data_IF_621484124757
#
_entry.id   IF_621484124757
#
_cell.length_a   1.000
_cell.length_b   1.000
_cell.length_c   1.000
_cell.angle_alpha   90.00
_cell.angle_beta   90.00
_cell.angle_gamma   90.00
#
_symmetry.space_group_name_H-M   'P 1'
#
loop_
_entity.id
_entity.type
_entity.pdbx_description
1 polymer ?
#
# COMPACT_ATOMS: atom_id res chain seq x y z
N UNK A 1 -11.50 13.65 2.04
CA UNK A 1 -10.97 13.40 0.85
C UNK A 1 -10.36 11.58 1.00
N UNK A 2 -10.53 10.90 0.52
CA UNK A 2 -10.34 9.63 -0.06
C UNK A 2 -8.81 9.61 -1.08
N UNK A 3 -7.83 9.19 -0.41
CA UNK A 3 -6.48 9.75 -0.83
C UNK A 3 -5.77 8.81 -1.66
N UNK A 4 -6.44 7.54 -1.26
CA UNK A 4 -6.24 6.55 -1.50
C UNK A 4 -7.39 5.80 -2.74
N UNK A 5 -8.54 6.34 -3.08
CA UNK A 5 -9.81 6.32 -3.92
C UNK A 5 -9.52 5.51 -4.84
N UNK A 6 -10.02 4.22 -4.93
CA UNK A 6 -9.99 2.94 -6.11
C UNK A 6 -8.74 2.79 -6.15
N UNK A 7 -8.06 2.96 -5.51
CA UNK A 7 -6.34 1.92 -5.57
C UNK A 7 -7.00 0.79 -4.84
N UNK A 8 -5.90 -0.15 -6.08
CA UNK A 8 -6.54 -1.82 -5.39
C UNK A 8 -4.58 -1.99 -4.28
N UNK A 9 -5.03 -2.81 -3.27
CA UNK A 9 -3.59 -3.08 -2.66
C UNK A 9 -3.78 -4.56 -2.14
N UNK A 10 -2.49 -5.57 -2.50
CA UNK A 10 -1.96 -6.44 -2.28
C UNK A 10 -1.21 -6.18 -0.61
N UNK A 11 -1.87 -6.65 0.06
CA UNK A 11 -1.05 -6.65 1.36
C UNK A 11 -0.60 -7.70 1.55
N UNK A 12 0.69 -7.90 1.94
CA UNK A 12 1.66 -9.26 2.37
C UNK A 12 1.79 -9.65 3.53
N UNK A 13 1.64 -10.23 4.35
CA UNK A 13 2.16 -9.98 5.82
C UNK A 13 2.71 -11.66 6.11
N UNK A 14 3.77 -11.41 7.18
CA UNK A 14 4.84 -12.61 7.24
C UNK A 14 4.85 -12.78 8.63
N UNK A 15 5.02 -13.93 9.24
CA UNK A 15 5.57 -14.61 10.73
C UNK A 15 6.22 -13.30 11.83
N UNK A 16 5.65 -12.56 12.36
CA UNK A 16 6.64 -11.68 13.73
C UNK A 16 5.39 -11.30 14.09
N UNK A 17 5.87 -10.75 15.53
CA UNK A 17 5.05 -10.55 16.38
C UNK A 17 4.44 -9.10 16.07
N UNK A 18 4.85 -8.55 15.05
CA UNK A 18 4.59 -6.84 14.18
C UNK A 18 3.20 -7.39 13.69
N UNK A 19 2.87 -8.78 12.92
CA UNK A 19 1.75 -8.80 12.21
C UNK A 19 0.23 -8.31 13.56
N UNK A 20 0.16 -8.21 14.34
CA UNK A 20 -0.86 -7.43 15.27
C UNK A 20 -1.20 -6.02 14.86
N UNK A 21 -0.26 -5.14 14.06
CA UNK A 21 -0.58 -4.03 13.33
C UNK A 21 -1.06 -4.33 12.14
N UNK A 22 -1.11 -5.12 11.60
CA UNK A 22 -1.43 -5.33 10.20
C UNK A 22 -3.10 -4.97 10.08
N UNK A 23 -4.21 -5.50 11.05
CA UNK A 23 -5.18 -5.22 11.05
C UNK A 23 -5.69 -3.65 10.84
N UNK A 24 -4.88 -3.04 12.41
CA UNK A 24 -4.81 -1.71 11.80
C UNK A 24 -4.64 -0.99 10.14
N UNK A 25 -3.51 -1.35 9.71
CA UNK A 25 -3.26 -0.68 8.46
C UNK A 25 -4.00 -1.56 6.86
N UNK A 26 -4.70 -2.27 7.50
CA UNK A 26 -6.11 -2.71 7.06
C UNK A 26 -7.03 -1.56 6.72
N UNK A 27 -7.43 -1.55 8.11
CA UNK A 27 -8.26 -0.72 8.56
C UNK A 27 -8.07 1.02 7.56
N UNK A 28 -6.87 1.34 8.25
CA UNK A 28 -6.35 2.54 7.32
C UNK A 28 -6.37 2.59 6.25
N UNK A 29 -6.16 1.62 5.15
CA UNK A 29 -5.94 1.51 3.71
C UNK A 29 -7.65 1.96 3.30
N UNK A 30 -8.52 1.30 4.37
CA UNK A 30 -10.17 0.82 3.05
C UNK A 30 -10.48 2.38 3.85
N UNK A 31 -10.28 3.06 5.58
CA UNK A 31 -10.45 4.50 5.45
C UNK A 31 -9.80 5.28 4.62
N UNK A 32 -8.78 5.12 3.82
CA UNK A 32 -8.60 5.93 2.87
C UNK A 32 -8.93 5.99 1.24
N UNK A 33 -9.93 4.73 1.24
CA UNK A 33 -10.84 4.68 0.04
C UNK A 33 -9.92 3.41 -0.70
N UNK A 34 -9.38 3.32 -0.33
CA UNK A 34 -8.42 1.81 -1.26
C UNK A 34 -9.12 0.49 -0.47
N UNK A 35 -9.08 -0.12 -2.04
CA UNK A 35 -9.57 -1.70 -1.51
C UNK A 35 -8.32 -2.66 -1.40
N UNK A 36 -8.69 -3.56 -0.66
CA UNK A 36 -7.45 -4.71 0.18
C UNK A 36 -7.48 -5.91 -0.30
N UNK A 37 -6.90 -6.83 -0.80
CA UNK A 37 -6.70 -7.63 -0.50
C UNK A 37 -5.22 -8.53 0.24
N UNK A 38 -5.75 -9.52 0.92
CA UNK A 38 -4.43 -9.41 1.61
C UNK A 38 -3.86 -11.43 1.88
N UNK A 39 -2.86 -11.79 1.62
CA UNK A 39 -2.26 -12.74 1.64
C UNK A 39 -0.83 -13.36 2.81
N UNK A 40 -1.20 -13.97 3.64
CA UNK A 40 -0.43 -14.20 5.14
C UNK A 40 0.34 -15.45 4.29
N UNK A 41 1.83 -15.01 5.17
CA UNK A 41 2.51 -16.81 4.66
C UNK A 41 1.98 -17.78 5.70
N UNK A 42 2.46 -18.87 5.79
CA UNK A 42 2.45 -20.23 6.63
C UNK A 42 2.60 -19.62 8.17
N UNK A 43 3.38 -18.92 8.12
CA UNK A 43 3.93 -18.80 9.44
C UNK A 43 3.79 -17.41 10.20
N UNK A 44 2.69 -16.49 9.54
CA UNK A 44 2.07 -15.29 9.86
C UNK A 44 1.07 -15.37 10.71
N UNK A 45 0.14 -16.91 10.51
CA UNK A 45 -1.08 -17.32 11.18
C UNK A 45 -0.99 -17.80 12.60
N UNK A 46 0.54 -17.82 12.58
CA UNK A 46 0.36 -17.30 14.46
C UNK A 46 0.48 -16.73 15.46
N UNK A 47 0.22 -15.74 14.12
CA UNK A 47 0.37 -13.84 14.94
C UNK A 47 -1.36 -13.44 14.98
N UNK A 48 -1.41 -13.49 13.72
CA UNK A 48 -2.76 -12.99 13.12
C UNK A 48 -3.66 -13.70 12.81
N UNK A 49 -5.24 -13.96 12.88
CA UNK A 49 -6.21 -14.67 12.05
C UNK A 49 -6.30 -14.22 10.40
N UNK A 50 -6.85 -15.27 10.00
CA UNK A 50 -7.07 -14.94 8.32
C UNK A 50 -8.58 -14.62 8.55
N UNK A 51 -9.75 -14.62 9.60
CA UNK A 51 -10.93 -14.57 9.90
C UNK A 51 -11.07 -12.60 10.57
N UNK A 52 -10.23 -12.74 11.44
CA UNK A 52 -9.84 -10.88 11.61
C UNK A 52 -9.25 -10.42 10.32
N UNK A 53 -8.70 -10.24 9.41
CA UNK A 53 -8.33 -9.99 8.32
C UNK A 53 -9.03 -9.89 7.08
N UNK A 54 -10.00 -11.19 6.79
CA UNK A 54 -11.23 -10.93 5.50
C UNK A 54 -12.04 -10.03 6.22
N UNK A 55 -12.35 -10.02 7.82
CA UNK A 55 -13.49 -9.49 8.50
C UNK A 55 -13.23 -7.68 7.59
N UNK A 56 -12.23 -7.36 8.29
CA UNK A 56 -12.12 -6.22 8.12
C UNK A 56 -11.16 -5.60 6.98
N UNK A 57 -11.26 -6.42 5.79
CA UNK A 57 -10.79 -6.04 4.17
C UNK A 57 -11.57 -6.22 3.37
N UNK A 58 -13.01 -7.27 3.74
CA UNK A 58 -14.22 -7.59 3.00
C UNK A 58 -13.92 -8.40 1.89
N UNK A 59 -12.84 -8.97 2.06
CA UNK A 59 -12.15 -10.08 0.99
C UNK A 59 -11.77 -11.00 1.23
N UNK A 60 -12.03 -12.38 0.65
CA UNK A 60 -11.02 -13.47 1.25
C UNK A 60 -9.25 -13.06 1.63
N UNK A 61 -8.89 -14.28 2.68
CA UNK A 61 -7.29 -14.02 3.15
C UNK A 61 -6.43 -15.53 2.28
N UNK A 62 -6.08 -14.77 1.61
CA UNK A 62 -5.45 -16.38 0.83
C UNK A 62 -3.45 -16.68 1.44
N UNK A 63 -4.04 -17.81 1.79
CA UNK A 63 -2.82 -18.47 2.61
C UNK A 63 -1.78 -19.34 2.20
N UNK A 64 -2.42 -20.34 1.15
CA UNK A 64 -1.49 -21.20 0.65
C UNK A 64 -1.95 -21.28 -1.60
N UNK A 65 -1.35 -21.67 -2.01
CA UNK A 65 -1.44 -21.99 -3.71
C UNK A 65 -3.01 -22.51 -3.79
N UNK A 66 -3.43 -23.36 -3.06
CA UNK A 66 -4.30 -24.30 -2.87
C UNK A 66 -5.00 -24.04 -2.14
N UNK A 67 -6.59 -23.80 -1.66
CA UNK A 67 -7.69 -23.62 -0.39
C UNK A 67 -8.59 -24.38 -0.48
N UNK A 68 -9.39 -25.36 0.20
CA UNK A 68 -10.56 -26.10 0.47
C UNK A 68 -11.32 -24.60 0.79
N UNK A 69 -12.68 -24.52 -0.62
CA UNK A 69 -13.16 -23.16 -0.23
C UNK A 69 -14.83 -23.95 -0.30
N UNK A 70 -14.97 -25.00 -0.76
CA UNK A 70 -16.38 -25.58 -0.61
C UNK A 70 -16.51 -26.90 0.33
N UNK A 71 -18.01 -27.16 0.26
CA UNK A 71 -18.20 -28.39 1.15
C UNK A 71 -17.98 -29.62 0.49
N UNK A 72 -17.49 -29.92 -0.71
CA UNK A 72 -17.31 -30.70 -1.50
C UNK A 72 -15.57 -30.91 -1.58
N UNK A 73 -14.71 -30.52 -0.99
CA UNK A 73 -13.53 -30.74 -0.48
C UNK A 73 -12.69 -29.99 -1.95
N UNK A 74 -13.21 -29.73 -2.98
CA UNK A 74 -12.07 -29.02 -4.29
C UNK A 74 -11.48 -28.29 -3.93
N UNK A 75 -10.32 -27.90 -3.87
CA UNK A 75 -9.09 -27.46 -4.17
C UNK A 75 -9.19 -26.27 -5.47
N UNK A 76 -9.32 -24.80 -4.17
CA UNK A 76 -9.52 -23.37 -5.64
C UNK A 76 -7.94 -23.36 -5.37
N UNK A 77 -7.58 -23.09 -7.04
CA UNK A 77 -6.62 -21.88 -7.09
C UNK A 77 -6.11 -20.68 -6.91
N UNK A 78 -5.14 -20.84 -5.82
CA UNK A 78 -5.18 -18.99 -5.37
C UNK A 78 -3.98 -18.25 -6.59
N UNK A 79 -4.65 -17.68 -7.35
CA UNK A 79 -3.71 -17.54 -8.99
C UNK A 79 -2.85 -16.32 -8.59
N UNK A 80 -1.72 -16.65 -8.00
CA UNK A 80 -0.36 -15.59 -7.77
C UNK A 80 -0.44 -14.77 -8.66
N UNK A 81 -0.51 -14.97 -10.29
CA UNK A 81 -0.01 -13.85 -10.91
C UNK A 81 -1.47 -13.06 -11.32
N UNK A 82 -2.82 -13.32 -10.98
CA UNK A 82 -4.45 -12.69 -10.75
C UNK A 82 -4.36 -11.71 -9.70
N UNK A 83 -3.53 -12.14 -8.72
CA UNK A 83 -3.32 -11.03 -7.83
C UNK A 83 -2.59 -10.09 -7.77
N UNK A 84 -1.24 -10.45 -8.31
CA UNK A 84 -0.43 -9.97 -8.34
C UNK A 84 -0.85 -8.45 -9.74
N UNK A 85 -1.52 -8.79 -10.54
CA UNK A 85 -1.67 -8.10 -11.71
C UNK A 85 -3.26 -7.42 -11.20
N UNK A 86 -3.71 -7.53 -10.27
CA UNK A 86 -4.72 -6.85 -10.04
C UNK A 86 -4.64 -5.69 -8.99
N UNK A 87 -3.33 -5.95 -8.51
CA UNK A 87 -2.77 -4.76 -6.99
C UNK A 87 -2.70 -3.54 -8.13
N UNK A 88 -2.77 -2.66 -7.80
CA UNK A 88 -1.46 -0.61 -8.18
C UNK A 88 -0.30 -0.95 -7.35
N UNK A 89 -0.54 -1.56 -6.33
CA UNK A 89 1.08 -1.79 -5.17
C UNK A 89 1.09 -3.09 -4.26
N UNK A 90 1.96 -3.16 -4.31
CA UNK A 90 2.11 -4.61 -2.85
C UNK A 90 2.90 -3.93 -1.71
N UNK A 91 1.73 -4.01 -0.65
CA UNK A 91 3.30 -4.06 0.63
C UNK A 91 3.58 -5.31 1.40
N UNK A 92 4.20 -5.53 1.56
CA UNK A 92 4.81 -6.21 2.59
C UNK A 92 4.99 -6.19 4.32
N UNK A 93 4.06 -5.99 4.88
CA UNK A 93 4.25 -5.46 6.46
C UNK A 93 3.46 -6.29 7.30
N UNK A 94 4.16 -6.96 8.02
CA UNK A 94 5.53 -7.06 8.17
C UNK A 94 6.22 -7.72 7.19
N UNK A 95 7.56 -7.49 7.14
CA UNK A 95 8.49 -8.10 5.89
C UNK A 95 9.69 -8.99 7.27
N UNK A 96 9.89 -10.17 7.64
CA UNK A 96 10.79 -11.07 8.22
C UNK A 96 12.13 -10.93 7.63
N UNK A 97 12.96 -11.47 8.19
CA UNK A 97 14.59 -11.73 7.46
C UNK A 97 14.47 -12.61 6.51
N UNK A 98 13.66 -13.61 6.92
CA UNK A 98 13.67 -14.64 6.15
C UNK A 98 12.53 -13.96 5.03
N UNK A 99 11.58 -13.51 4.72
CA UNK A 99 10.98 -12.73 3.59
C UNK A 99 11.71 -12.39 2.90
N UNK A 100 12.65 -11.53 3.55
CA UNK A 100 13.84 -10.43 2.71
C UNK A 100 14.72 -10.94 2.07
N UNK A 101 15.26 -12.34 2.61
CA UNK A 101 16.09 -13.11 1.95
C UNK A 101 15.61 -13.84 0.98
N UNK A 102 14.18 -14.26 1.12
CA UNK A 102 13.82 -14.89 0.22
C UNK A 102 13.42 -14.15 -1.22
N UNK A 103 12.82 -12.75 -1.16
CA UNK A 103 12.83 -12.23 -2.34
C UNK A 103 14.01 -12.07 -2.68
N UNK A 104 15.15 -11.61 -1.77
CA UNK A 104 16.65 -11.13 -2.69
C UNK A 104 17.17 -12.12 -3.19
N UNK A 105 16.74 -13.26 -3.01
CA UNK A 105 16.91 -14.62 -3.73
C UNK A 105 16.46 -15.15 -4.61
N UNK A 106 15.33 -14.54 -5.08
CA UNK A 106 14.22 -15.18 -6.13
C UNK A 106 13.50 -16.57 -5.50
N UNK A 107 13.40 -16.74 -4.16
CA UNK A 107 13.16 -17.92 -3.91
C UNK A 107 11.28 -17.62 -4.17
N UNK A 108 10.73 -18.86 -4.50
CA UNK A 108 9.29 -19.12 -4.15
C UNK A 108 8.64 -20.55 -3.58
N UNK A 109 8.84 -20.23 -2.18
CA UNK A 109 8.28 -21.45 -1.67
C UNK A 109 6.49 -20.94 -1.24
N UNK A 110 6.00 -20.31 -0.95
CA UNK A 110 4.93 -19.91 -0.15
C UNK A 110 3.98 -18.90 -1.89
N UNK A 111 2.77 -18.39 -1.56
CA UNK A 111 1.86 -17.76 -2.27
C UNK A 111 2.54 -16.14 -2.05
N UNK A 112 2.65 -15.47 -1.31
CA UNK A 112 3.47 -14.23 -1.27
C UNK A 112 4.54 -14.39 -1.67
N UNK A 113 5.56 -15.13 -1.86
CA UNK A 113 6.79 -14.83 -2.83
C UNK A 113 6.50 -14.83 -4.44
N UNK A 114 5.36 -15.52 -4.49
CA UNK A 114 4.58 -15.93 -5.98
C UNK A 114 4.26 -14.55 -6.97
N UNK A 115 3.57 -13.85 -5.38
CA UNK A 115 2.67 -12.93 -5.70
C UNK A 115 3.85 -11.78 -6.22
N UNK A 116 4.79 -11.79 -4.86
CA UNK A 116 5.84 -11.04 -5.28
C UNK A 116 7.10 -11.10 -6.51
N UNK A 117 7.05 -12.45 -7.13
CA UNK A 117 8.14 -12.35 -8.26
C UNK A 117 7.00 -12.21 -9.66
N UNK A 118 5.96 -12.24 -9.74
CA UNK A 118 4.94 -11.97 -10.01
C UNK A 118 4.64 -10.36 -10.50
N UNK A 119 5.02 -9.31 -9.37
CA UNK A 119 4.51 -8.01 -9.81
C UNK A 119 4.92 -7.28 -10.37
N UNK A 120 4.13 -6.46 -11.07
CA UNK A 120 4.53 -5.48 -12.33
C UNK A 120 4.08 -3.78 -11.41
N UNK A 121 3.48 -3.84 -10.37
CA UNK A 121 3.98 -2.62 -9.79
C UNK A 121 4.64 -2.38 -8.53
N UNK A 122 4.73 -1.14 -8.21
CA UNK A 122 5.25 -0.91 -7.07
C UNK A 122 5.29 -1.72 -5.88
N UNK A 123 6.71 -2.09 -5.26
CA UNK A 123 6.40 -3.16 -3.98
C UNK A 123 7.04 -1.95 -2.66
N UNK A 124 6.39 -2.30 -1.45
CA UNK A 124 6.56 -1.57 -0.55
C UNK A 124 7.07 -2.39 0.69
N UNK A 125 8.25 -2.72 1.26
CA UNK A 125 8.54 -3.47 2.27
C UNK A 125 8.37 -2.90 3.52
N UNK A 126 8.22 -3.58 4.60
CA UNK A 126 8.64 -2.86 5.81
C UNK A 126 9.24 -3.60 6.42
N UNK A 127 10.52 -4.04 6.68
CA UNK A 127 11.15 -4.83 7.44
C UNK A 127 10.82 -4.55 9.19
N UNK A 128 10.63 -5.84 9.84
CA UNK A 128 10.38 -6.22 11.30
C UNK A 128 11.40 -7.49 11.69
N UNK A 129 12.26 -7.12 12.46
CA UNK A 129 12.91 -8.14 13.28
C UNK A 129 13.95 -7.35 14.55
N UNK A 130 14.83 -7.95 15.17
CA UNK A 130 15.44 -7.90 16.35
C UNK A 130 16.84 -7.08 15.91
N UNK A 131 16.80 -6.13 16.86
CA UNK A 131 17.79 -5.14 16.19
C UNK A 131 19.44 -5.90 16.07
N UNK A 132 20.02 -6.74 16.48
CA UNK A 132 21.26 -7.94 16.32
C UNK A 132 21.10 -8.34 14.34
N UNK A 133 19.95 -9.21 14.47
CA UNK A 133 19.21 -8.96 12.79
C UNK A 133 19.26 -8.47 11.81
N UNK A 134 19.03 -7.20 12.16
CA UNK A 134 18.68 -6.00 11.39
C UNK A 134 19.76 -4.99 11.02
N UNK A 135 20.70 -4.96 12.01
CA UNK A 135 21.95 -5.03 11.46
C UNK A 135 23.21 -5.67 10.81
N UNK A 136 22.96 -7.07 11.17
CA UNK A 136 23.32 -8.04 10.34
C UNK A 136 23.51 -7.60 8.98
N UNK A 137 25.21 -7.98 8.64
CA UNK A 137 25.77 -7.60 7.27
C UNK A 137 24.50 -8.05 6.03
N UNK A 138 24.32 -9.52 6.59
CA UNK A 138 23.60 -10.73 4.94
C UNK A 138 22.40 -9.88 4.91
N UNK A 139 21.67 -9.01 6.44
CA UNK A 139 20.20 -8.41 5.63
C UNK A 139 20.36 -7.22 5.53
N UNK A 140 21.41 -6.18 6.29
CA UNK A 140 21.66 -5.53 5.35
C UNK A 140 22.13 -5.59 3.82
N UNK A 141 22.50 -6.03 3.32
CA UNK A 141 22.82 -6.56 1.43
C UNK A 141 21.59 -6.78 0.92
N UNK A 142 20.75 -8.04 1.83
CA UNK A 142 19.51 -7.95 1.03
C UNK A 142 18.51 -7.25 1.24
N UNK A 143 18.45 -6.18 2.24
CA UNK A 143 17.81 -4.53 1.68
C UNK A 143 17.96 -4.03 0.85
N UNK A 144 19.46 -3.88 0.45
CA UNK A 144 20.30 -2.99 -0.49
C UNK A 144 19.58 -3.66 -2.08
N UNK A 145 20.11 -4.98 -2.00
CA UNK A 145 19.49 -5.58 -3.23
C UNK A 145 18.24 -5.69 -3.61
N UNK A 146 17.45 -5.84 -2.35
CA UNK A 146 15.80 -5.70 -2.94
C UNK A 146 15.85 -3.63 -3.36
N UNK A 147 16.32 -2.78 -2.90
CA UNK A 147 16.47 -1.61 -3.14
C UNK A 147 16.90 -1.37 -4.63
N UNK A 148 17.96 -1.80 -5.19
CA UNK A 148 18.67 -2.38 -6.52
C UNK A 148 17.70 -3.29 -7.63
N UNK A 149 16.45 -3.64 -7.11
CA UNK A 149 15.42 -4.58 -7.54
C UNK A 149 14.45 -3.29 -8.09
N UNK A 150 14.35 -2.30 -7.67
CA UNK A 150 13.52 -1.29 -7.50
C UNK A 150 12.43 -1.36 -6.19
N UNK A 151 12.46 -2.20 -5.53
CA UNK A 151 11.18 -1.75 -4.19
C UNK A 151 11.68 -0.95 -3.69
N UNK A 152 10.85 -0.83 -2.84
CA UNK A 152 10.46 0.50 -1.79
C UNK A 152 11.03 0.26 -0.46
N UNK A 153 11.94 0.39 0.20
CA UNK A 153 11.90 0.34 1.85
C UNK A 153 11.67 0.38 2.78
N UNK A 154 10.35 0.82 3.45
CA UNK A 154 9.69 1.55 4.58
C UNK A 154 10.80 1.53 5.20
N UNK A 155 11.83 2.42 5.70
CA UNK A 155 12.86 2.27 6.92
C UNK A 155 12.03 1.68 8.39
N UNK A 156 12.44 0.66 9.17
CA UNK A 156 12.42 0.50 10.35
C UNK A 156 13.15 1.88 11.58
N UNK A 157 11.47 1.88 12.66
CA UNK A 157 11.36 2.81 13.44
C UNK A 157 12.32 2.08 14.67
N UNK A 158 12.88 3.14 15.22
CA UNK A 158 13.57 3.01 16.68
C UNK A 158 12.55 2.45 18.19
N UNK A 159 12.60 1.67 19.03
CA UNK A 159 11.81 1.75 20.03
C UNK A 159 12.20 0.22 20.77
N UNK A 160 11.02 0.21 21.44
CA UNK A 160 10.96 -1.21 22.49
C UNK A 160 10.94 -2.23 21.18
N UNK A 161 11.99 -3.46 21.24
CA UNK A 161 11.45 -4.78 20.43
C UNK A 161 11.19 -5.66 21.31
N UNK A 162 10.14 -6.38 21.15
CA UNK A 162 10.09 -7.67 21.52
C UNK A 162 11.07 -8.90 22.64
N UNK A 163 12.06 -8.67 22.58
CA UNK A 163 13.48 -9.00 22.95
C UNK A 163 13.53 -8.29 24.34
N UNK A 164 13.02 -7.03 24.65
CA UNK A 164 13.69 -6.36 25.64
C UNK A 164 14.55 -5.46 24.99
N UNK A 165 15.27 -5.17 23.66
CA UNK A 165 16.26 -4.64 23.74
C UNK A 165 15.25 -3.48 23.15
N UNK A 166 16.35 -2.34 22.99
CA UNK A 166 15.79 -1.29 22.52
C UNK A 166 16.55 -0.27 21.13
N UNK A 167 15.44 -0.11 20.21
CA UNK A 167 16.38 0.10 18.54
C UNK A 167 16.03 -0.28 17.35
N UNK A 168 16.41 0.05 16.34
CA UNK A 168 16.28 -0.12 15.00
C UNK A 168 15.90 -1.65 14.49
N UNK A 169 14.77 -1.32 13.86
CA UNK A 169 14.04 -3.03 13.70
C UNK A 169 12.37 -3.26 13.91
N UNK A 170 12.18 -2.48 14.57
CA UNK A 170 11.13 -2.18 14.31
C UNK A 170 10.15 -1.76 13.00
N UNK A 171 9.08 -2.52 12.87
CA UNK A 171 7.79 -2.13 12.14
C UNK A 171 7.37 -0.70 11.83
N UNK A 172 7.85 -0.30 11.03
CA UNK A 172 7.11 1.45 10.65
C UNK A 172 5.82 1.31 11.09
N UNK A 173 4.77 1.91 12.06
CA UNK A 173 3.72 2.63 12.09
C UNK A 173 2.89 2.31 11.00
N UNK A 174 1.34 1.93 11.17
CA UNK A 174 0.93 1.51 10.09
C UNK A 174 0.35 3.37 9.38
N UNK A 175 0.08 4.11 10.19
CA UNK A 175 -0.52 5.16 10.23
C UNK A 175 0.89 6.32 9.76
N UNK A 176 2.55 5.86 9.57
CA UNK A 176 3.32 6.49 9.10
C UNK A 176 3.77 5.99 7.77
N UNK A 177 3.46 4.43 7.50
CA UNK A 177 3.16 3.83 5.87
C UNK A 177 2.18 4.89 5.19
N UNK A 178 1.06 4.66 5.89
CA UNK A 178 -0.04 5.07 4.94
C UNK A 178 0.38 6.60 4.33
N UNK A 179 0.92 7.62 5.56
CA UNK A 179 1.82 8.22 5.16
C UNK A 179 2.87 8.55 3.86
N UNK A 180 3.48 7.88 4.10
CA UNK A 180 4.81 7.42 3.17
C UNK A 180 3.90 6.82 1.89
N UNK A 181 2.87 6.11 1.72
CA UNK A 181 2.30 5.93 0.36
C UNK A 181 1.67 6.98 -0.17
N UNK A 182 0.64 8.11 0.50
CA UNK A 182 0.13 9.09 0.04
C UNK A 182 1.23 10.05 -0.32
N UNK A 183 2.75 10.18 0.09
CA UNK A 183 3.46 11.09 -0.30
C UNK A 183 4.18 10.73 -1.40
N UNK A 184 4.57 9.30 -1.67
CA UNK A 184 5.35 8.23 -2.71
C UNK A 184 3.97 8.62 -4.26
N UNK A 185 2.82 8.27 -3.84
CA UNK A 185 2.23 8.20 -5.36
C UNK A 185 1.50 10.02 -5.65
N UNK A 186 1.70 10.76 -4.59
CA UNK A 186 1.65 12.27 -4.99
C UNK A 186 2.82 12.78 -5.81
N UNK A 187 4.08 11.82 -5.45
CA UNK A 187 5.22 12.84 -6.32
C UNK A 187 5.02 11.79 -7.58
N UNK A 188 4.31 11.05 -8.25
CA UNK A 188 4.50 10.48 -9.51
C UNK A 188 2.82 10.81 -9.97
N UNK A 189 2.07 12.04 -9.39
CA UNK A 189 0.90 12.38 -9.93
C UNK A 189 1.46 13.47 -11.19
N UNK A 190 0.52 13.39 -12.47
CA UNK A 190 0.95 13.96 -13.35
C UNK A 190 1.23 15.37 -13.82
N UNK A 191 0.31 16.17 -12.74
CA UNK A 191 0.35 17.80 -12.49
C UNK A 191 1.80 18.47 -11.58
N UNK A 192 1.96 17.63 -10.91
CA UNK A 192 3.25 17.54 -9.67
C UNK A 192 4.34 19.02 -10.29
N UNK A 193 4.13 19.83 -9.17
CA UNK A 193 4.88 20.81 -9.34
C UNK A 193 4.31 22.05 -10.29
N UNK A 194 3.06 21.45 -11.11
CA UNK A 194 2.61 22.59 -12.09
C UNK A 194 1.82 23.77 -11.21
N UNK A 195 1.82 24.71 -11.66
CA UNK A 195 1.01 25.93 -11.43
C UNK A 195 -0.09 25.83 -12.17
N UNK A 196 -1.44 25.70 -11.99
CA UNK A 196 -2.72 25.71 -12.75
C UNK A 196 -3.28 27.02 -12.32
N UNK A 197 -3.87 27.87 -13.35
CA UNK A 197 -4.75 29.01 -13.16
C UNK A 197 -6.38 28.74 -14.09
N UNK A 198 -7.18 28.56 -12.98
CA UNK A 198 -8.30 27.93 -13.71
C UNK A 198 -9.61 29.69 -13.47
N UNK A 199 -10.43 30.00 -14.52
CA UNK A 199 -11.33 31.02 -14.49
C UNK A 199 -12.44 30.00 -14.20
N UNK A 200 -13.35 30.36 -13.37
CA UNK A 200 -14.72 30.60 -13.12
C UNK A 200 -15.83 30.88 -12.80
N UNK A 201 -16.76 30.58 -13.38
CA UNK A 201 -18.37 31.76 -12.78
C UNK A 201 -18.65 32.56 -14.08
N UNK A 202 -19.46 33.22 -13.83
CA UNK A 202 -19.74 34.40 -15.27
C UNK A 202 -19.20 35.55 -15.07
N UNK A 203 -18.97 35.76 -16.45
CA UNK A 203 -18.51 37.21 -16.97
C UNK A 203 -19.32 38.33 -17.44
N UNK A 204 -18.90 39.82 -17.10
CA UNK A 204 -20.16 40.40 -17.20
C UNK A 204 -18.78 41.46 -18.21
N UNK A 205 -19.52 42.52 -18.86
CA UNK A 205 -19.10 42.95 -20.06
C UNK A 205 -20.07 44.41 -19.86
N UNK A 206 -19.03 45.61 -19.55
CA UNK A 206 -19.90 46.70 -18.91
C UNK A 206 -20.37 47.32 -20.22
N UNK A 207 -21.63 48.07 -20.11
CA UNK A 207 -22.33 48.79 -21.62
C UNK A 207 -21.94 50.13 -21.19
N UNK A 208 -22.50 50.67 -20.11
CA UNK A 208 -22.31 51.75 -19.21
C UNK A 208 -22.28 51.57 -17.50
N UNK A 209 -22.19 52.59 -16.59
CA UNK A 209 -21.92 52.67 -15.69
C UNK A 209 -23.38 52.12 -14.62
N UNK A 210 -24.46 51.46 -15.40
CA UNK A 210 -25.30 50.92 -14.68
C UNK A 210 -25.90 49.35 -15.43
N UNK A 211 -25.86 49.39 -16.40
CA UNK A 211 -26.29 48.42 -17.69
C UNK A 211 -24.72 47.28 -17.42
N UNK A 212 -24.44 45.75 -18.16
CA UNK A 212 -23.69 45.34 -18.19
C UNK A 212 -24.29 43.90 -18.94
N UNK A 213 -23.54 43.35 -19.95
CA UNK A 213 -24.18 42.19 -20.33
C UNK A 213 -23.55 41.05 -19.54
N UNK A 214 -24.25 39.59 -19.65
CA UNK A 214 -23.79 38.97 -18.40
C UNK A 214 -24.07 37.47 -19.02
N UNK A 215 -23.13 36.32 -18.81
CA UNK A 215 -24.01 35.01 -18.60
C UNK A 215 -23.79 33.69 -17.82
N UNK A 216 -25.04 33.39 -17.96
CA UNK A 216 -25.68 32.46 -16.80
C UNK A 216 -24.74 31.32 -16.32
N UNK A 217 -22.96 31.30 -15.91
CA UNK A 217 -22.65 30.43 -15.96
C UNK A 217 -22.68 30.33 -14.38
N UNK A 218 -22.40 29.25 -13.69
CA UNK A 218 -22.15 28.58 -12.46
C UNK A 218 -20.76 28.21 -12.27
N UNK A 219 -20.06 28.09 -13.17
CA UNK A 219 -18.80 28.49 -12.94
C UNK A 219 -18.76 26.41 -12.85
N UNK A 220 -19.49 25.66 -12.72
CA UNK A 220 -19.07 24.46 -12.28
C UNK A 220 -18.07 23.36 -13.56
N UNK A 221 -17.93 23.45 -14.61
CA UNK A 221 -16.94 23.10 -15.24
C UNK A 221 -15.41 23.75 -15.01
N UNK A 222 -15.10 25.02 -14.59
CA UNK A 222 -13.96 25.33 -13.65
C UNK A 222 -13.88 24.99 -12.40
N UNK A 223 -14.79 24.62 -11.58
CA UNK A 223 -14.40 24.07 -10.50
C UNK A 223 -14.48 22.68 -10.43
N UNK A 224 -14.96 22.33 -11.57
CA UNK A 224 -14.45 20.44 -11.80
C UNK A 224 -13.04 20.58 -12.25
N UNK A 225 -12.83 20.88 -13.43
CA UNK A 225 -11.33 21.41 -13.68
C UNK A 225 -10.37 21.50 -12.57
N UNK A 226 -10.42 22.46 -11.57
CA UNK A 226 -9.59 22.72 -10.57
C UNK A 226 -10.12 21.71 -10.06
N UNK A 227 -10.70 20.81 -9.63
CA UNK A 227 -10.91 19.33 -8.49
C UNK A 227 -9.98 18.52 -9.30
N UNK A 228 -9.97 18.75 -10.62
CA UNK A 228 -9.10 17.35 -10.93
C UNK A 228 -7.94 17.87 -11.09
N UNK A 229 -7.54 18.95 -11.56
CA UNK A 229 -6.09 19.73 -11.22
C UNK A 229 -5.32 18.84 -10.07
N UNK A 230 -6.06 19.28 -9.38
CA UNK A 230 -5.59 19.02 -7.94
C UNK A 230 -5.18 17.53 -7.58
N UNK A 231 -6.34 16.95 -7.80
CA UNK A 231 -6.55 15.42 -7.67
C UNK A 231 -4.87 14.75 -8.31
N UNK A 232 -4.81 15.71 -9.88
CA UNK A 232 -3.47 15.10 -10.32
C UNK A 232 -2.31 15.38 -9.86
N UNK A 233 -2.44 16.62 -8.76
CA UNK A 233 -0.88 16.99 -8.26
C UNK A 233 -0.81 18.45 -8.82
N UNK A 234 -1.73 19.33 -9.25
CA UNK A 234 -1.45 20.87 -8.98
C UNK A 234 -1.53 21.26 -8.10
#
# INVERSE_FOLDING_TARGET
MHTLGGKKVLLGISGSIAAYKAPLLVRLLIKKGAEVKVVLTPSAMDFVTPTTLSTLSKNPVNTSFTEIKDEQDNPEWNNHVELSLWADFIIIAPATSNTISSMASARCDNLLLACYLSAKCPVFVAPSMDLDMYKHPGNQENLNKLKSFGNIILESESGDLASGLNGKGRMMEPKNIIKYLIKDLKNELPLKGKKILISAGPTYEKIDPVRFIGNFSSGKMGFSLAEAATNLGA
#
